data_IF_253301392736
#
_entry.id   IF_253301392736
#
_cell.length_a   1.000
_cell.length_b   1.000
_cell.length_c   1.000
_cell.angle_alpha   90.00
_cell.angle_beta   90.00
_cell.angle_gamma   90.00
#
_symmetry.space_group_name_H-M   'P 1'
#
loop_
_entity.id
_entity.type
_entity.pdbx_description
1 polymer ?
#
# COMPACT_ATOMS: atom_id res chain seq x y z
N UNK A 1 4.93 7.58 -18.95
CA UNK A 1 6.13 6.46 -19.25
C UNK A 1 5.93 5.91 -18.07
N UNK A 2 5.98 4.50 -17.88
CA UNK A 2 6.77 3.96 -16.87
C UNK A 2 7.74 3.46 -16.08
N UNK A 3 7.74 3.97 -15.24
CA UNK A 3 9.64 3.64 -14.50
C UNK A 3 9.01 1.71 -13.95
N UNK A 4 9.60 1.05 -14.06
CA UNK A 4 9.81 -0.26 -13.34
C UNK A 4 10.09 -0.35 -12.21
N UNK A 5 10.33 -1.50 -11.22
CA UNK A 5 10.32 -1.36 -9.59
C UNK A 5 12.19 -1.13 -9.63
N UNK A 6 12.87 -1.71 -10.30
CA UNK A 6 14.60 -1.37 -10.08
C UNK A 6 14.67 -0.21 -10.44
N UNK A 7 14.37 0.48 -11.47
CA UNK A 7 14.52 2.11 -11.45
C UNK A 7 13.91 2.80 -10.80
N UNK A 8 12.67 2.37 -10.47
CA UNK A 8 12.21 3.39 -9.64
C UNK A 8 12.64 3.12 -7.91
N UNK A 9 13.11 2.04 -7.78
CA UNK A 9 14.14 1.86 -6.32
C UNK A 9 15.52 2.96 -6.63
N UNK A 10 16.02 2.57 -7.59
CA UNK A 10 17.68 3.16 -8.06
C UNK A 10 17.12 5.41 -7.67
N UNK A 11 15.96 5.60 -8.56
CA UNK A 11 15.97 6.87 -8.47
C UNK A 11 15.23 7.34 -7.49
N UNK A 12 14.24 6.50 -6.78
CA UNK A 12 13.76 7.29 -5.56
C UNK A 12 14.45 6.57 -4.03
N UNK A 13 15.66 5.93 -4.14
CA UNK A 13 16.55 5.61 -3.29
C UNK A 13 16.98 6.81 -2.17
N UNK A 14 16.85 7.79 -2.73
CA UNK A 14 17.42 9.08 -2.01
C UNK A 14 16.21 10.11 -1.51
N UNK A 15 15.26 9.89 -2.31
CA UNK A 15 13.93 10.98 -2.08
C UNK A 15 13.01 10.19 -1.08
N UNK A 16 12.78 8.70 -1.23
CA UNK A 16 11.92 7.94 0.23
C UNK A 16 11.78 8.19 0.98
N UNK A 17 13.57 8.38 1.80
CA UNK A 17 13.65 8.51 3.11
C UNK A 17 13.13 9.93 3.04
N UNK A 18 12.99 11.15 2.63
CA UNK A 18 12.37 12.22 2.95
C UNK A 18 11.55 12.38 2.41
N UNK A 19 10.48 12.03 1.34
CA UNK A 19 9.31 11.66 1.53
C UNK A 19 8.40 10.98 2.97
N UNK A 20 8.90 10.09 3.52
CA UNK A 20 8.45 9.28 5.06
C UNK A 20 8.17 10.35 5.60
N UNK A 21 9.49 11.58 6.00
CA UNK A 21 9.59 12.33 7.05
C UNK A 21 8.41 13.76 6.54
N UNK A 22 7.91 13.64 5.81
CA UNK A 22 6.93 14.30 5.42
C UNK A 22 5.76 14.08 6.03
N UNK A 23 5.17 12.78 6.59
CA UNK A 23 4.33 12.48 7.15
C UNK A 23 4.68 10.82 8.19
N UNK A 24 5.19 11.75 8.83
CA UNK A 24 5.60 10.57 9.86
C UNK A 24 4.32 9.93 11.01
N UNK A 25 3.82 10.48 11.53
CA UNK A 25 2.41 10.46 11.94
C UNK A 25 1.49 9.69 11.30
N UNK A 26 0.98 9.91 10.00
CA UNK A 26 0.17 8.73 8.72
C UNK A 26 1.15 7.76 8.89
N UNK A 27 2.70 7.74 8.21
CA UNK A 27 3.14 6.50 8.10
C UNK A 27 2.91 5.36 9.27
N UNK A 28 3.16 6.03 10.31
CA UNK A 28 2.84 5.32 11.89
C UNK A 28 1.76 4.54 11.98
N UNK A 29 1.01 5.17 11.69
CA UNK A 29 -0.54 4.84 11.47
C UNK A 29 -1.02 3.93 10.52
N UNK A 30 -0.62 4.16 9.43
CA UNK A 30 -0.92 2.90 8.44
C UNK A 30 -0.15 1.57 8.72
N UNK A 31 1.10 2.00 9.42
CA UNK A 31 1.93 0.65 9.67
C UNK A 31 1.25 -0.10 10.79
N UNK A 32 0.51 1.04 12.06
CA UNK A 32 -0.12 0.20 12.99
C UNK A 32 -1.32 -0.63 12.52
N UNK A 33 -2.10 -0.51 11.53
CA UNK A 33 -3.34 -0.16 10.90
C UNK A 33 -2.81 -1.75 10.07
N UNK A 34 -1.78 -1.95 9.13
CA UNK A 34 -1.46 -2.84 8.89
C UNK A 34 -1.04 -4.36 9.57
N UNK A 35 -0.03 -3.73 10.96
CA UNK A 35 0.16 -4.74 11.89
C UNK A 35 -1.37 -5.20 12.54
N UNK A 36 -2.21 -4.55 13.09
CA UNK A 36 -3.46 -4.92 13.51
C UNK A 36 -4.41 -5.84 12.87
N UNK A 37 -4.34 -5.51 11.43
CA UNK A 37 -5.09 -6.43 10.22
C UNK A 37 -4.47 -7.72 10.16
N UNK A 38 -3.42 -7.62 10.19
CA UNK A 38 -2.71 -9.08 9.97
C UNK A 38 -2.81 -10.04 11.19
N UNK A 39 -2.85 -8.99 12.64
CA UNK A 39 -3.07 -10.00 13.80
C UNK A 39 -4.41 -10.34 13.81
N UNK A 40 -5.24 -9.69 13.26
CA UNK A 40 -6.67 -10.39 13.24
C UNK A 40 -7.15 -11.43 12.32
N UNK A 41 -5.98 -11.68 11.52
CA UNK A 41 -6.19 -12.56 10.59
C UNK A 41 -5.13 -13.74 11.36
N UNK A 42 -4.45 -13.91 11.99
CA UNK A 42 -4.00 -15.17 12.73
C UNK A 42 -2.30 -14.31 12.42
N UNK A 43 -2.33 -13.50 11.71
CA UNK A 43 -0.86 -13.38 11.95
C UNK A 43 0.25 -12.81 12.98
N UNK A 44 1.68 -13.02 13.16
CA UNK A 44 2.51 -12.33 14.22
C UNK A 44 3.35 -11.03 13.55
N UNK A 45 3.61 -10.38 14.15
CA UNK A 45 5.10 -9.37 13.42
C UNK A 45 5.96 -10.02 12.78
N UNK A 46 6.15 -10.96 13.02
CA UNK A 46 7.14 -11.90 12.37
C UNK A 46 6.78 -12.73 10.78
N UNK A 47 5.85 -12.87 11.24
CA UNK A 47 4.82 -13.23 9.81
C UNK A 47 4.20 -12.47 8.92
N UNK A 48 4.26 -10.89 9.30
CA UNK A 48 3.31 -10.34 8.62
C UNK A 48 3.41 -10.08 7.22
N UNK A 49 2.42 -10.59 6.49
CA UNK A 49 2.46 -10.07 5.00
C UNK A 49 1.45 -9.63 4.60
N UNK A 50 1.07 -8.63 3.63
CA UNK A 50 -0.25 -8.48 2.86
C UNK A 50 -0.95 -9.94 2.33
N UNK A 51 -1.95 -10.56 2.99
CA UNK A 51 -2.69 -11.40 1.90
C UNK A 51 -3.61 -11.15 1.10
N UNK A 52 -3.10 -10.78 -0.10
CA UNK A 52 -3.09 -10.22 -1.74
C UNK A 52 -4.75 -11.03 -2.34
N UNK A 53 -4.61 -12.13 -2.02
CA UNK A 53 -5.76 -13.05 -2.69
C UNK A 53 -7.14 -12.60 -1.71
N UNK A 54 -7.40 -11.92 -0.67
CA UNK A 54 -8.74 -12.02 -0.10
C UNK A 54 -8.64 -10.09 0.08
N UNK A 55 -7.57 -9.70 -0.52
CA UNK A 55 -7.73 -7.87 -0.99
C UNK A 55 -8.11 -7.48 -2.20
N UNK A 56 -9.39 -8.11 -2.50
CA UNK A 56 -9.97 -7.63 -3.97
C UNK A 56 -10.71 -6.39 -4.01
N UNK A 57 -11.26 -6.06 -2.75
CA UNK A 57 -11.91 -4.85 -2.61
C UNK A 57 -11.60 -3.42 -2.27
N UNK A 58 -10.55 -3.48 -2.20
CA UNK A 58 -9.74 -2.48 -1.83
C UNK A 58 -10.41 -0.89 -2.44
N UNK A 59 -11.31 -0.62 -3.88
CA UNK A 59 -11.71 -0.10 -4.44
C UNK A 59 -13.50 0.65 -3.46
N UNK A 60 -13.91 -0.47 -3.04
CA UNK A 60 -14.92 -0.64 -2.45
C UNK A 60 -14.77 -0.42 -0.72
N UNK A 61 -14.10 -0.63 -0.06
CA UNK A 61 -13.14 -0.72 1.04
C UNK A 61 -12.97 0.78 1.23
N UNK A 62 -12.21 1.24 0.13
CA UNK A 62 -11.55 2.86 0.11
C UNK A 62 -12.57 3.64 0.33
N UNK A 63 -13.83 3.63 -0.51
CA UNK A 63 -14.99 4.11 0.07
C UNK A 63 -16.18 4.61 0.87
N UNK A 64 -15.89 3.36 1.52
CA UNK A 64 -16.53 2.69 2.83
C UNK A 64 -15.64 3.71 3.66
N UNK A 65 -14.68 3.88 4.15
CA UNK A 65 -13.59 4.09 4.60
C UNK A 65 -13.73 5.60 4.78
N UNK A 66 -13.93 5.75 3.45
CA UNK A 66 -13.93 7.72 3.15
C UNK A 66 -15.49 7.98 3.90
N UNK A 67 -16.40 7.40 3.76
CA UNK A 67 -17.69 8.00 4.11
C UNK A 67 -17.36 7.79 5.97
N UNK A 68 -16.62 6.97 6.41
CA UNK A 68 -16.78 6.58 7.83
C UNK A 68 -15.54 7.98 8.18
N UNK A 69 -14.89 8.67 7.53
CA UNK A 69 -13.83 9.44 7.74
C UNK A 69 -13.02 8.56 8.32
N UNK A 70 -12.63 7.03 8.16
CA UNK A 70 -11.26 6.65 8.63
C UNK A 70 -10.18 6.40 8.00
N UNK A 71 -9.87 7.76 7.95
CA UNK A 71 -8.27 8.17 7.11
C UNK A 71 -7.09 7.23 7.21
N UNK A 72 -7.13 6.38 8.33
CA UNK A 72 -5.76 5.64 8.28
C UNK A 72 -6.03 4.53 7.16
N UNK A 73 -7.29 3.66 7.27
CA UNK A 73 -8.28 2.36 6.83
C UNK A 73 -8.23 3.28 5.15
N UNK A 74 -8.80 4.39 4.51
CA UNK A 74 -8.39 5.41 3.40
C UNK A 74 -7.06 4.91 2.72
N UNK A 75 -6.05 5.30 3.66
CA UNK A 75 -4.42 5.32 3.26
C UNK A 75 -4.08 4.03 2.86
N UNK A 76 -4.28 3.21 4.03
CA UNK A 76 -4.08 1.98 3.81
C UNK A 76 -4.84 1.39 2.38
N UNK A 77 -5.91 1.71 2.21
CA UNK A 77 -6.32 1.16 1.01
C UNK A 77 -6.32 1.39 -0.70
N UNK A 78 -5.91 2.65 -0.34
CA UNK A 78 -5.42 3.76 -1.15
C UNK A 78 -4.28 2.86 -2.14
N UNK A 79 -3.34 2.68 -0.67
CA UNK A 79 -2.17 2.11 -1.45
C UNK A 79 -2.49 0.74 -2.04
N UNK A 80 -2.82 -0.13 -1.72
CA UNK A 80 -3.08 -1.44 -1.52
C UNK A 80 -3.70 -1.48 -3.62
N UNK A 81 -4.55 -0.38 -3.46
CA UNK A 81 -5.28 -0.35 -5.02
C UNK A 81 -4.52 0.18 -5.74
N UNK A 82 -3.43 1.15 -5.77
CA UNK A 82 -2.19 1.97 -6.36
C UNK A 82 -1.15 0.73 -6.18
N UNK A 83 -0.55 -0.31 -5.79
CA UNK A 83 0.19 -1.14 -6.26
C UNK A 83 -0.18 -2.26 -6.77
N UNK A 84 -1.32 -2.33 -6.43
CA UNK A 84 -2.17 -3.36 -7.68
C UNK A 84 -1.94 -3.22 -9.01
N UNK A 85 -2.53 -1.50 -9.39
CA UNK A 85 -2.85 -0.92 -10.50
C UNK A 85 -1.75 -0.64 -11.03
N UNK A 86 -0.31 -0.25 -10.36
CA UNK A 86 1.25 -0.35 -11.15
C UNK A 86 1.59 -1.28 -11.71
N UNK A 87 1.37 -2.56 -10.75
CA UNK A 87 1.84 -4.04 -11.14
C UNK A 87 1.25 -4.34 -12.69
N UNK A 88 -0.44 -4.17 -12.57
CA UNK A 88 -1.24 -4.34 -14.14
C UNK A 88 -0.30 -3.57 -14.74
N UNK A 89 0.44 -2.18 -14.98
CA UNK A 89 0.75 -1.20 -16.05
C UNK A 89 1.84 -1.88 -16.30
N UNK A 90 2.53 -2.35 -15.51
CA UNK A 90 4.07 -3.12 -15.99
C UNK A 90 3.85 -4.41 -16.21
N UNK A 91 2.87 -5.55 -16.19
CA UNK A 91 2.66 -6.42 -17.08
C UNK A 91 2.50 -5.61 -18.53
N UNK A 92 1.74 -5.06 -18.66
CA UNK A 92 1.18 -4.68 -20.10
C UNK A 92 2.09 -3.94 -20.67
N UNK A 93 3.26 -2.89 -20.19
CA UNK A 93 4.55 -2.45 -20.76
C UNK A 93 5.29 -3.56 -21.41
N UNK A 94 5.28 -4.73 -20.37
CA UNK A 94 6.23 -5.28 -20.63
C UNK A 94 6.08 -6.74 -21.50
N UNK A 95 4.89 -6.72 -21.95
CA UNK A 95 4.00 -7.70 -22.75
C UNK A 95 3.48 -7.18 -24.24
N UNK A 96 3.87 -5.30 -24.47
CA UNK A 96 3.23 -5.24 -25.32
C UNK A 96 4.63 -4.32 -26.08
#
# INVERSE_FOLDING_TARGET
>A
MFINVVQLVCISGQHAGRFFKYFPRAIAEVSRISLVGGIQHGQTRETLQWDRPKSGDELDALLRHVMDQDWGQVAWRALAHLEKHLEQEEVKEKYL
#
